data_IF_551476761800
#
_entry.id   IF_551476761800
#
_cell.length_a   1.000
_cell.length_b   1.000
_cell.length_c   1.000
_cell.angle_alpha   90.00
_cell.angle_beta   90.00
_cell.angle_gamma   90.00
#
_symmetry.space_group_name_H-M   'P 1'
#
loop_
_entity.id
_entity.type
_entity.pdbx_description
1 polymer ?
#
# COMPACT_ATOMS: atom_id res chain seq x y z
N UNK A 1 -26.30 21.15 -20.37
CA UNK A 1 -27.02 21.37 -21.80
C UNK A 1 -27.38 19.21 -22.00
N UNK A 2 -28.39 18.67 -22.52
CA UNK A 2 -28.34 17.60 -22.57
C UNK A 2 -27.05 16.84 -23.56
N UNK A 3 -25.99 15.85 -23.12
CA UNK A 3 -24.67 15.50 -23.97
C UNK A 3 -25.57 15.09 -25.58
N UNK A 4 -24.67 14.75 -26.55
CA UNK A 4 -24.58 14.62 -27.41
C UNK A 4 -24.56 13.29 -27.91
N UNK A 5 -24.85 12.26 -28.93
CA UNK A 5 -24.51 10.65 -28.98
C UNK A 5 -23.08 10.86 -28.86
N UNK A 6 -22.47 11.40 -29.37
CA UNK A 6 -21.09 11.10 -29.50
C UNK A 6 -20.19 11.32 -28.37
N UNK A 7 -20.60 12.78 -27.59
CA UNK A 7 -20.27 12.52 -26.02
C UNK A 7 -20.41 11.65 -24.98
N UNK A 8 -21.81 10.85 -25.41
CA UNK A 8 -22.16 9.66 -24.00
C UNK A 8 -20.94 8.40 -25.10
N UNK A 9 -21.18 8.07 -25.82
CA UNK A 9 -20.24 6.88 -26.61
C UNK A 9 -18.96 7.21 -26.19
N UNK A 10 -18.38 8.56 -26.05
CA UNK A 10 -16.99 8.81 -25.31
C UNK A 10 -16.95 8.89 -23.98
N UNK A 11 -17.84 8.26 -23.05
CA UNK A 11 -18.06 8.50 -21.73
C UNK A 11 -17.17 7.13 -21.11
N UNK A 12 -16.78 6.95 -19.97
CA UNK A 12 -15.71 6.15 -19.65
C UNK A 12 -16.60 4.46 -19.06
N UNK A 13 -17.94 4.73 -18.80
CA UNK A 13 -19.31 3.89 -18.78
C UNK A 13 -18.75 3.10 -20.58
N UNK A 14 -18.72 3.42 -21.57
CA UNK A 14 -18.93 2.68 -22.99
C UNK A 14 -17.23 2.98 -23.75
N UNK A 15 -15.90 3.25 -22.95
CA UNK A 15 -14.73 3.17 -23.35
C UNK A 15 -13.78 2.31 -22.01
N UNK A 16 -14.63 1.72 -20.88
CA UNK A 16 -13.64 1.40 -19.82
C UNK A 16 -14.35 -0.07 -19.80
N UNK A 17 -13.57 -0.91 -19.31
CA UNK A 17 -14.75 -2.13 -18.73
C UNK A 17 -14.86 -3.14 -19.44
N UNK A 18 -15.38 -4.27 -19.09
CA UNK A 18 -15.97 -5.41 -19.71
C UNK A 18 -17.27 -5.37 -20.89
N UNK A 19 -17.25 -5.13 -22.14
CA UNK A 19 -18.64 -4.95 -23.05
C UNK A 19 -18.44 -6.12 -23.95
N UNK A 20 -19.04 -6.73 -23.15
CA UNK A 20 -19.24 -8.29 -24.54
C UNK A 20 -19.74 -8.04 -25.46
N UNK A 21 -19.06 -8.65 -26.38
CA UNK A 21 -19.82 -8.60 -27.90
C UNK A 21 -20.73 -9.02 -27.90
N UNK A 22 -21.47 -10.49 -27.15
CA UNK A 22 -22.81 -11.14 -26.96
C UNK A 22 -23.29 -11.27 -25.57
N UNK A 23 -24.49 -11.03 -25.22
CA UNK A 23 -25.04 -11.43 -24.11
C UNK A 23 -25.29 -13.08 -24.52
N UNK A 24 -25.25 -13.89 -23.25
CA UNK A 24 -26.33 -14.97 -23.09
C UNK A 24 -27.90 -15.32 -23.53
N UNK A 25 -28.25 -15.75 -24.26
CA UNK A 25 -29.48 -15.33 -24.37
C UNK A 25 -30.14 -16.15 -23.02
N UNK A 26 -29.72 -16.51 -21.82
CA UNK A 26 -29.99 -16.39 -20.30
C UNK A 26 -30.43 -15.04 -19.65
N UNK A 27 -29.41 -13.74 -19.99
CA UNK A 27 -29.52 -12.31 -19.94
C UNK A 27 -30.92 -12.29 -20.01
N UNK A 28 -31.82 -12.46 -20.91
CA UNK A 28 -33.42 -11.94 -21.15
C UNK A 28 -34.34 -13.09 -20.19
N UNK A 29 -33.62 -14.05 -19.32
CA UNK A 29 -34.83 -14.92 -18.67
C UNK A 29 -34.04 -14.78 -17.52
N UNK A 30 -33.05 -14.68 -17.21
CA UNK A 30 -32.63 -15.19 -15.42
C UNK A 30 -31.78 -13.47 -15.15
N UNK A 31 -32.01 -13.57 -14.08
CA UNK A 31 -31.22 -12.20 -13.96
C UNK A 31 -29.08 -12.48 -13.65
N UNK A 32 -28.45 -11.89 -13.84
CA UNK A 32 -26.97 -12.44 -14.13
C UNK A 32 -26.67 -12.59 -12.59
N UNK A 33 -26.05 -14.33 -12.41
CA UNK A 33 -25.80 -15.06 -11.41
C UNK A 33 -23.84 -14.04 -11.41
N UNK A 34 -24.14 -13.10 -10.49
CA UNK A 34 -22.82 -12.46 -9.84
C UNK A 34 -22.55 -13.61 -9.36
N UNK A 35 -20.78 -13.71 -9.34
CA UNK A 35 -19.89 -15.14 -8.72
C UNK A 35 -20.24 -14.58 -7.22
N UNK A 36 -20.40 -15.25 -6.57
CA UNK A 36 -20.48 -15.27 -5.03
C UNK A 36 -19.07 -15.04 -4.93
N UNK A 37 -17.94 -14.40 -4.84
CA UNK A 37 -17.00 -14.69 -3.77
C UNK A 37 -17.94 -14.84 -2.18
N UNK A 38 -17.89 -15.76 -1.72
CA UNK A 38 -18.44 -16.18 -0.62
C UNK A 38 -18.30 -15.46 0.56
N UNK A 39 -18.92 -14.25 1.06
CA UNK A 39 -18.52 -13.80 1.88
C UNK A 39 -18.35 -14.47 3.18
N UNK A 40 -17.10 -15.17 3.90
CA UNK A 40 -17.00 -15.74 4.80
C UNK A 40 -16.82 -14.65 6.05
N UNK A 41 -17.27 -13.92 5.65
CA UNK A 41 -17.90 -12.26 7.06
C UNK A 41 -19.36 -13.39 7.08
N UNK A 42 -19.18 -13.97 8.15
CA UNK A 42 -20.88 -15.04 8.60
C UNK A 42 -20.41 -15.67 9.96
N UNK A 43 -20.42 -15.39 10.97
CA UNK A 43 -20.30 -16.14 12.17
C UNK A 43 -21.06 -17.60 12.22
N UNK A 44 -20.13 -18.54 11.71
CA UNK A 44 -20.66 -19.96 12.08
C UNK A 44 -20.11 -20.83 12.95
N UNK A 45 -20.98 -21.14 13.88
CA UNK A 45 -20.17 -22.24 14.97
C UNK A 45 -19.83 -23.41 14.04
N UNK A 46 -18.66 -24.04 14.92
CA UNK A 46 -18.27 -25.15 14.04
C UNK A 46 -19.50 -26.24 13.91
N UNK A 47 -19.64 -27.14 12.86
CA UNK A 47 -20.21 -28.40 12.94
C UNK A 47 -19.29 -29.19 11.70
N UNK A 48 -18.81 -30.35 11.83
CA UNK A 48 -17.57 -30.90 11.63
C UNK A 48 -18.77 -31.92 10.82
N UNK A 49 -18.43 -31.91 8.92
CA UNK A 49 -18.95 -32.57 8.04
C UNK A 49 -17.77 -33.31 7.42
N UNK A 50 -17.41 -34.64 7.22
CA UNK A 50 -16.00 -35.56 6.88
C UNK A 50 -16.28 -35.36 5.11
N UNK A 51 -15.22 -35.28 4.68
CA UNK A 51 -14.96 -34.83 2.95
C UNK A 51 -15.32 -36.49 2.30
N UNK A 52 -15.75 -35.74 1.00
CA UNK A 52 -16.09 -37.11 0.10
C UNK A 52 -15.15 -36.64 -0.91
N UNK A 53 -14.44 -37.57 -1.24
CA UNK A 53 -13.29 -37.86 -2.07
C UNK A 53 -13.18 -36.97 -3.42
N UNK A 54 -11.65 -36.80 -4.03
CA UNK A 54 -11.91 -35.60 -4.86
C UNK A 54 -11.78 -35.75 -6.21
N UNK A 55 -11.56 -35.24 -7.36
CA UNK A 55 -10.53 -34.80 -8.36
C UNK A 55 -10.14 -33.15 -8.85
N UNK A 56 -8.85 -33.55 -9.54
CA UNK A 56 -7.81 -32.62 -9.67
C UNK A 56 -7.06 -32.25 -8.82
N UNK A 57 -5.41 -32.09 -9.70
CA UNK A 57 -4.42 -32.56 -9.19
C UNK A 57 -3.45 -31.36 -8.80
N UNK A 58 -4.04 -29.79 -8.77
CA UNK A 58 -3.14 -28.89 -8.83
C UNK A 58 -3.35 -28.34 -7.59
N UNK A 59 -4.64 -28.83 -6.00
CA UNK A 59 -4.59 -28.73 -4.70
C UNK A 59 -3.67 -29.28 -3.90
N UNK A 60 -3.06 -30.58 -4.43
CA UNK A 60 -2.47 -31.48 -3.54
C UNK A 60 -1.16 -30.57 -3.41
N UNK A 61 -0.41 -30.38 -4.61
CA UNK A 61 0.81 -29.23 -4.71
C UNK A 61 0.28 -27.83 -3.94
N UNK A 62 -0.25 -27.58 -3.79
CA UNK A 62 -0.50 -26.03 -2.63
C UNK A 62 -1.07 -26.62 -1.61
N UNK A 63 -1.59 -27.49 -1.03
CA UNK A 63 -1.74 -27.56 0.23
C UNK A 63 -0.48 -28.35 1.11
N UNK A 64 0.12 -28.99 0.43
CA UNK A 64 1.62 -28.44 0.91
C UNK A 64 2.48 -27.46 0.95
N UNK A 65 2.00 -26.16 -0.16
CA UNK A 65 2.30 -25.19 0.53
C UNK A 65 2.03 -24.29 1.79
N UNK A 66 0.43 -24.72 1.69
CA UNK A 66 -0.02 -24.01 3.17
C UNK A 66 0.64 -24.57 4.36
N UNK A 67 0.70 -26.28 4.23
CA UNK A 67 1.82 -26.68 5.63
C UNK A 67 3.25 -26.26 5.23
N UNK A 68 3.72 -25.35 4.63
CA UNK A 68 5.13 -25.20 4.62
C UNK A 68 5.34 -23.48 4.34
N UNK A 69 4.40 -23.09 4.96
CA UNK A 69 4.22 -21.34 4.99
C UNK A 69 4.89 -21.31 7.06
N UNK A 70 6.25 -21.89 7.10
CA UNK A 70 7.03 -21.46 8.16
C UNK A 70 6.94 -20.07 8.05
N UNK A 71 6.51 -19.60 9.52
CA UNK A 71 7.50 -18.20 9.55
C UNK A 71 8.68 -18.39 10.07
N UNK A 72 9.57 -18.34 8.81
CA UNK A 72 10.92 -18.26 9.20
C UNK A 72 11.48 -16.91 10.19
N UNK A 73 12.15 -16.76 11.55
CA UNK A 73 12.41 -15.05 12.08
C UNK A 73 13.53 -14.35 11.21
N UNK A 74 14.66 -15.40 10.06
CA UNK A 74 15.59 -14.32 9.68
C UNK A 74 14.43 -13.93 8.45
N UNK A 75 14.38 -12.76 8.29
CA UNK A 75 14.17 -11.94 6.89
C UNK A 75 15.59 -11.19 6.77
N UNK A 76 15.85 -10.65 5.51
CA UNK A 76 17.01 -10.50 4.74
C UNK A 76 16.17 -8.73 5.32
N UNK A 77 15.35 -8.45 5.57
CA UNK A 77 15.19 -7.00 5.57
C UNK A 77 14.55 -6.36 7.21
N UNK A 78 15.51 -7.49 7.94
CA UNK A 78 15.33 -6.79 9.51
C UNK A 78 16.56 -5.74 9.67
N UNK A 79 16.28 -4.84 10.33
CA UNK A 79 17.53 -3.83 11.02
C UNK A 79 17.70 -3.94 11.80
N UNK A 80 19.43 -4.06 11.85
CA UNK A 80 20.24 -4.93 13.03
C UNK A 80 20.16 -3.26 13.99
N UNK A 81 20.37 -4.13 15.01
CA UNK A 81 20.18 -2.53 16.62
C UNK A 81 21.40 -1.59 15.91
N UNK A 82 22.87 -2.30 15.84
CA UNK A 82 23.63 -1.74 15.41
C UNK A 82 23.66 -0.36 14.21
N UNK A 83 22.85 -0.71 13.45
CA UNK A 83 22.18 0.50 11.95
C UNK A 83 21.31 1.31 12.70
N UNK A 84 20.66 0.59 13.95
CA UNK A 84 19.47 1.86 14.45
C UNK A 84 20.33 2.87 15.19
N UNK A 85 21.40 2.52 16.10
CA UNK A 85 22.37 3.11 16.87
C UNK A 85 23.26 4.36 16.13
N UNK A 86 23.48 3.73 14.90
CA UNK A 86 24.12 4.64 13.83
C UNK A 86 23.72 5.90 13.18
N UNK A 87 22.24 4.98 13.33
CA UNK A 87 21.22 6.36 12.69
C UNK A 87 21.20 7.45 14.33
N UNK A 88 20.98 7.14 14.97
CA UNK A 88 20.92 8.00 16.04
C UNK A 88 22.44 9.16 16.32
N UNK A 89 23.26 8.60 15.93
CA UNK A 89 24.38 9.12 16.34
C UNK A 89 24.63 10.05 15.04
N UNK A 90 23.99 10.06 13.84
CA UNK A 90 24.57 11.11 12.73
C UNK A 90 24.09 12.43 12.79
N UNK A 91 24.85 13.01 13.78
CA UNK A 91 25.37 14.83 13.34
C UNK A 91 24.89 15.13 11.61
N UNK A 92 24.07 16.22 11.37
CA UNK A 92 23.49 16.78 10.43
C UNK A 92 24.92 17.96 10.14
N UNK A 93 25.07 17.18 8.82
CA UNK A 93 26.74 17.95 8.48
C UNK A 93 26.12 19.04 8.09
N UNK A 94 26.92 20.36 7.98
CA UNK A 94 27.07 21.47 8.03
C UNK A 94 27.29 21.66 6.34
N UNK A 95 27.09 22.90 5.77
CA UNK A 95 27.73 23.90 4.46
C UNK A 95 28.74 23.69 4.58
N UNK A 96 29.09 23.71 3.26
CA UNK A 96 31.23 23.82 3.32
C UNK A 96 31.46 24.56 2.75
N UNK A 97 32.48 25.78 4.00
CA UNK A 97 32.63 26.68 3.68
C UNK A 97 33.35 27.39 2.28
N UNK A 98 33.13 28.49 2.12
CA UNK A 98 34.04 29.33 1.30
C UNK A 98 35.79 29.54 1.52
N UNK A 99 36.71 28.71 0.58
CA UNK A 99 38.16 29.72 -0.06
C UNK A 99 38.45 28.96 -0.96
N UNK A 100 39.00 30.02 -1.33
CA UNK A 100 39.72 30.41 -3.28
C UNK A 100 41.15 29.57 -2.75
N UNK A 101 41.35 28.56 -4.20
CA UNK A 101 42.58 28.90 -4.38
C UNK A 101 42.67 28.83 -6.04
N UNK A 102 43.18 29.54 -6.57
CA UNK A 102 43.36 29.51 -8.24
C UNK A 102 44.52 28.62 -8.73
N UNK A 103 43.81 27.94 -10.00
CA UNK A 103 45.00 26.90 -10.48
C UNK A 103 44.03 26.96 -12.39
N UNK A 104 44.61 27.63 -13.18
CA UNK A 104 44.91 27.51 -14.64
C UNK A 104 44.79 26.20 -15.34
N UNK A 105 44.28 25.52 -15.95
CA UNK A 105 44.91 24.97 -16.99
C UNK A 105 43.37 25.18 -18.51
N UNK A 106 43.58 25.38 -19.23
CA UNK A 106 43.41 26.17 -20.76
C UNK A 106 41.86 24.79 -21.55
N UNK A 107 40.72 25.13 -21.83
CA UNK A 107 40.55 25.51 -23.20
C UNK A 107 40.21 23.45 -23.80
N UNK A 108 39.29 23.65 -24.88
CA UNK A 108 38.38 24.19 -25.35
C UNK A 108 36.97 23.80 -25.36
N UNK A 109 36.12 24.85 -25.74
CA UNK A 109 34.43 25.21 -26.11
C UNK A 109 34.33 24.02 -27.69
N UNK A 110 33.49 23.82 -28.18
CA UNK A 110 32.27 24.08 -29.16
C UNK A 110 30.82 24.16 -29.26
N UNK A 111 30.53 25.42 -29.34
CA UNK A 111 29.16 25.27 -30.31
C UNK A 111 29.48 24.35 -31.95
N UNK A 112 27.78 23.54 -32.30
CA UNK A 112 26.86 24.63 -32.60
C UNK A 112 26.34 23.85 -33.56
N UNK A 113 24.77 24.60 -33.77
CA UNK A 113 23.75 23.74 -35.30
C UNK A 113 22.55 23.14 -34.99
N UNK A 114 21.66 23.54 -34.42
CA UNK A 114 20.33 23.58 -35.00
C UNK A 114 20.14 23.49 -36.24
N UNK A 115 18.78 21.98 -36.50
CA UNK A 115 18.72 22.20 -38.07
C UNK A 115 17.26 21.68 -37.79
N UNK A 116 16.32 21.54 -39.17
CA UNK A 116 15.17 21.27 -39.39
C UNK A 116 14.76 20.40 -40.32
N UNK A 117 13.66 18.98 -39.83
CA UNK A 117 13.04 18.70 -40.69
C UNK A 117 13.42 18.61 -42.41
N UNK A 118 12.52 17.25 -42.93
CA UNK A 118 11.04 16.61 -42.79
C UNK A 118 10.90 15.19 -43.09
N UNK A 119 9.87 14.58 -42.82
CA UNK A 119 9.02 13.76 -43.77
C UNK A 119 8.62 12.36 -43.68
N UNK A 120 7.37 11.76 -43.67
CA UNK A 120 6.90 11.35 -44.62
C UNK A 120 6.63 9.02 -43.91
N UNK A 121 5.36 9.04 -43.19
CA UNK A 121 4.33 8.30 -43.32
C UNK A 121 4.69 6.52 -43.43
N UNK A 122 3.90 5.86 -42.47
CA UNK A 122 4.25 4.61 -42.81
C UNK A 122 3.30 3.77 -41.51
N UNK A 123 2.06 3.77 -42.23
CA UNK A 123 0.55 2.97 -41.93
C UNK A 123 1.49 1.14 -40.92
N UNK A 124 1.25 0.87 -39.84
CA UNK A 124 0.71 -0.70 -39.35
C UNK A 124 0.23 -0.26 -37.81
N UNK A 125 -1.15 -0.74 -37.94
CA UNK A 125 -2.25 -1.09 -36.99
C UNK A 125 -1.77 -1.52 -35.75
N UNK A 126 -1.35 -0.95 -34.66
CA UNK A 126 -1.59 -1.99 -33.31
C UNK A 126 -3.05 -1.25 -32.42
N UNK A 127 -3.73 -1.84 -32.40
CA UNK A 127 -5.31 -1.89 -31.68
C UNK A 127 -4.89 -2.76 -30.06
N UNK A 128 -4.11 -2.13 -29.32
CA UNK A 128 -5.03 -2.28 -27.83
C UNK A 128 -3.93 -1.31 -26.45
N UNK A 129 -4.56 -0.01 -27.15
CA UNK A 129 -3.87 1.10 -26.10
C UNK A 129 -4.54 1.91 -25.45
N UNK A 130 -5.73 1.84 -24.08
CA UNK A 130 -6.54 2.14 -23.46
C UNK A 130 -5.50 3.55 -23.41
N UNK A 131 -6.47 4.97 -23.60
CA UNK A 131 -5.73 6.23 -22.54
C UNK A 131 -5.53 6.11 -21.18
N UNK A 132 -4.27 6.79 -20.53
CA UNK A 132 -4.06 6.74 -19.48
C UNK A 132 -5.14 8.03 -18.50
N UNK A 133 -5.90 6.74 -17.96
CA UNK A 133 -6.54 7.63 -16.75
C UNK A 133 -5.85 8.99 -15.95
N UNK A 134 -6.98 9.99 -16.33
CA UNK A 134 -6.26 11.38 -15.41
C UNK A 134 -6.80 11.49 -14.30
N UNK A 135 -5.79 10.49 -12.95
CA UNK A 135 -5.81 10.57 -11.93
C UNK A 135 -5.98 11.84 -11.26
N UNK A 136 -6.83 11.92 -10.69
CA UNK A 136 -7.22 13.50 -9.46
C UNK A 136 -6.79 12.92 -8.34
N UNK A 137 -6.25 11.53 -7.95
CA UNK A 137 -5.22 11.92 -6.84
C UNK A 137 -4.83 12.67 -6.65
N UNK A 138 -4.28 13.62 -5.50
CA UNK A 138 -3.10 14.44 -4.93
C UNK A 138 -2.08 13.36 -5.20
N UNK A 139 -0.99 13.81 -5.85
CA UNK A 139 0.31 13.32 -5.79
C UNK A 139 0.97 13.03 -4.88
N UNK A 140 1.21 11.64 -4.86
CA UNK A 140 1.76 10.98 -3.43
C UNK A 140 2.99 12.26 -2.96
N UNK A 141 2.57 12.33 -1.47
CA UNK A 141 3.52 13.56 -0.76
C UNK A 141 4.65 12.83 -0.49
N UNK A 142 6.11 13.17 -0.60
CA UNK A 142 7.22 12.65 -0.54
C UNK A 142 7.38 12.39 1.26
N UNK A 143 8.31 11.63 1.87
CA UNK A 143 8.44 10.42 2.76
C UNK A 143 9.12 12.15 3.74
N UNK A 144 9.91 12.81 3.44
CA UNK A 144 10.42 13.72 3.59
C UNK A 144 9.43 14.61 3.98
N UNK A 145 8.06 15.12 3.82
CA UNK A 145 7.55 16.00 4.01
C UNK A 145 6.66 15.45 5.39
N UNK A 146 6.62 14.28 5.56
CA UNK A 146 5.77 13.58 6.58
C UNK A 146 6.96 13.67 8.08
N UNK A 147 8.49 13.51 7.20
CA UNK A 147 9.29 13.22 8.33
C UNK A 147 9.44 14.54 9.20
N UNK A 148 9.26 15.92 7.94
CA UNK A 148 9.46 17.24 8.67
C UNK A 148 8.21 17.40 9.00
N UNK A 149 7.12 16.96 8.72
CA UNK A 149 6.58 17.61 9.99
C UNK A 149 5.55 16.90 11.26
N UNK A 150 6.49 15.83 11.48
CA UNK A 150 6.53 14.95 12.44
C UNK A 150 7.23 15.66 13.39
N UNK A 151 8.36 15.60 12.87
CA UNK A 151 9.75 16.08 13.44
C UNK A 151 8.95 17.73 14.30
N UNK A 152 8.49 18.68 13.29
CA UNK A 152 7.90 19.66 13.88
C UNK A 152 7.10 19.53 14.76
N UNK A 153 6.07 18.65 14.99
CA UNK A 153 5.16 18.45 16.07
C UNK A 153 5.43 17.97 17.58
N UNK A 154 6.73 16.78 16.79
CA UNK A 154 6.95 16.19 18.62
C UNK A 154 7.93 17.43 19.00
N UNK A 155 9.11 18.45 18.75
CA UNK A 155 9.32 19.51 19.11
C UNK A 155 9.06 20.92 19.57
N UNK A 156 7.72 21.20 18.88
CA UNK A 156 6.57 21.83 19.81
C UNK A 156 5.80 21.56 20.64
N UNK A 157 5.72 19.99 20.88
CA UNK A 157 4.83 19.76 22.05
C UNK A 157 4.96 20.20 23.50
N UNK A 158 3.79 20.85 24.11
CA UNK A 158 3.66 20.96 25.36
C UNK A 158 4.29 20.36 26.75
N UNK A 159 5.43 20.64 27.09
CA UNK A 159 5.55 19.75 28.25
C UNK A 159 4.87 19.36 29.46
N UNK A 160 4.68 18.35 29.87
CA UNK A 160 4.09 17.51 30.59
C UNK A 160 2.27 17.58 30.75
N UNK A 161 1.89 17.17 29.49
CA UNK A 161 0.69 17.00 28.80
C UNK A 161 0.50 15.58 29.49
N UNK A 162 -0.66 15.31 30.41
CA UNK A 162 -1.21 13.85 30.66
C UNK A 162 -2.24 13.26 29.98
N UNK A 163 -2.72 13.55 28.73
CA UNK A 163 -3.75 13.33 28.46
C UNK A 163 -4.07 13.45 26.77
N UNK A 164 -4.39 12.34 26.04
CA UNK A 164 -4.70 12.75 24.77
C UNK A 164 -5.66 13.93 24.64
N UNK A 165 -5.49 14.75 22.99
CA UNK A 165 -6.17 15.73 22.52
C UNK A 165 -7.50 14.31 22.35
N UNK A 166 -8.86 15.39 22.01
CA UNK A 166 -9.80 14.87 21.31
C UNK A 166 -10.03 14.34 20.08
N UNK A 167 -10.23 12.79 20.56
CA UNK A 167 -10.09 12.03 19.02
C UNK A 167 -10.89 12.54 17.93
N UNK A 168 -10.33 12.70 16.81
CA UNK A 168 -11.40 12.90 15.31
C UNK A 168 -11.43 11.97 14.55
N UNK A 169 -12.50 11.72 13.69
CA UNK A 169 -13.08 10.64 12.90
C UNK A 169 -12.49 11.16 11.62
N UNK A 170 -11.74 10.13 11.27
CA UNK A 170 -10.50 10.38 9.92
C UNK A 170 -10.67 9.21 9.32
N UNK A 171 -11.21 8.83 8.24
CA UNK A 171 -10.85 7.34 7.43
C UNK A 171 -9.40 7.14 6.72
N UNK A 172 -8.54 6.67 7.39
CA UNK A 172 -7.11 6.39 7.02
C UNK A 172 -7.29 4.81 6.65
N UNK A 173 -6.66 4.55 5.58
CA UNK A 173 -6.46 3.35 5.12
C UNK A 173 -4.95 2.59 5.71
N UNK A 174 -5.27 1.67 6.13
CA UNK A 174 -3.96 0.96 6.87
C UNK A 174 -4.03 -0.63 6.85
N UNK A 175 -3.15 -1.19 7.65
CA UNK A 175 -2.58 -2.48 6.97
C UNK A 175 -3.39 -3.78 8.48
N UNK A 176 -4.22 -3.81 8.55
CA UNK A 176 -4.94 -5.03 9.21
C UNK A 176 -4.60 -6.28 9.33
N UNK A 177 -4.09 -6.64 8.64
CA UNK A 177 -3.01 -8.07 8.92
C UNK A 177 -1.98 -8.48 7.68
N UNK A 178 -0.89 -8.76 7.73
CA UNK A 178 0.16 -8.89 7.14
C UNK A 178 0.57 -10.76 7.11
N UNK A 179 1.76 -10.79 6.47
CA UNK A 179 2.23 -12.23 6.78
C UNK A 179 3.47 -12.27 5.62
N UNK A 180 4.82 -12.34 6.43
CA UNK A 180 6.10 -12.23 5.62
C UNK A 180 6.57 -13.47 5.51
N UNK A 181 6.61 -13.63 3.90
CA UNK A 181 6.85 -14.75 3.46
C UNK A 181 8.12 -14.39 2.45
N UNK A 182 8.65 -13.41 2.76
CA UNK A 182 10.05 -12.64 1.97
C UNK A 182 10.84 -13.40 1.46
N UNK A 183 11.44 -15.25 1.81
CA UNK A 183 12.22 -16.27 2.08
C UNK A 183 12.27 -16.71 0.39
N UNK A 184 10.64 -16.97 0.36
CA UNK A 184 10.39 -17.40 -0.87
C UNK A 184 9.26 -17.13 -1.46
N UNK A 185 8.72 -15.84 -1.72
CA UNK A 185 7.80 -15.11 -2.58
C UNK A 185 7.84 -13.53 -2.37
N UNK A 186 7.17 -13.20 -1.01
CA UNK A 186 7.06 -12.03 -1.03
C UNK A 186 6.35 -11.27 0.33
N UNK A 187 5.29 -10.55 0.69
CA UNK A 187 5.14 -10.34 1.77
C UNK A 187 3.62 -9.73 1.19
N UNK A 188 2.68 -10.70 1.92
CA UNK A 188 1.55 -10.58 1.68
C UNK A 188 0.66 -9.86 3.49
N UNK A 189 -0.61 -8.97 2.69
CA UNK A 189 -1.03 -7.81 3.53
C UNK A 189 -2.43 -8.12 2.56
N UNK A 190 -3.32 -7.50 4.30
CA UNK A 190 -4.38 -6.87 3.67
C UNK A 190 -4.86 -5.74 4.46
N UNK A 191 -5.29 -4.70 4.01
CA UNK A 191 -5.91 -3.07 3.86
C UNK A 191 -7.45 -3.11 5.31
N UNK A 192 -7.33 -2.59 5.63
CA UNK A 192 -8.81 -2.00 6.30
C UNK A 192 -9.63 -1.63 5.37
N UNK A 193 -9.73 -1.40 3.94
CA UNK A 193 -10.69 -1.69 2.77
C UNK A 193 -10.89 -3.11 2.32
N UNK A 194 -10.40 -3.93 3.44
CA UNK A 194 -10.19 -5.65 3.05
C UNK A 194 -9.64 -5.86 1.50
N UNK A 195 -9.44 -5.02 0.84
CA UNK A 195 -8.35 -4.78 -0.39
C UNK A 195 -6.97 -5.84 0.25
N UNK A 196 -6.52 -7.06 -0.54
CA UNK A 196 -5.82 -8.18 -0.58
C UNK A 196 -4.68 -7.92 -1.03
N UNK A 197 -3.40 -7.70 -0.92
CA UNK A 197 -1.98 -7.28 -2.01
C UNK A 197 -0.68 -8.23 -1.21
N UNK A 198 -0.15 -8.50 -2.05
CA UNK A 198 0.88 -9.24 -2.20
C UNK A 198 2.15 -8.14 -3.07
N UNK A 199 3.52 -7.80 -2.33
CA UNK A 199 4.48 -7.28 -2.59
C UNK A 199 5.56 -8.32 -2.66
N UNK A 200 5.78 -8.55 -4.05
CA UNK A 200 7.04 -10.01 -4.38
C UNK A 200 7.94 -9.36 -4.04
N UNK A 201 8.82 -10.51 -4.09
CA UNK A 201 10.39 -10.11 -4.12
C UNK A 201 11.11 -9.70 -5.36
N UNK A 202 10.49 -9.87 -6.45
CA UNK A 202 10.52 -9.05 -7.51
C UNK A 202 10.63 -7.88 -8.01
N UNK A 203 10.28 -7.19 -6.59
CA UNK A 203 9.27 -5.50 -6.17
C UNK A 203 8.13 -5.80 -7.15
N UNK A 204 7.39 -6.61 -8.24
CA UNK A 204 5.78 -6.18 -8.59
C UNK A 204 5.02 -6.68 -7.47
N UNK A 205 4.16 -5.77 -7.91
CA UNK A 205 2.61 -5.92 -6.83
C UNK A 205 1.92 -6.64 -7.48
N UNK A 206 0.70 -7.18 -6.41
CA UNK A 206 -0.39 -7.65 -7.03
C UNK A 206 -1.76 -7.29 -6.02
N UNK A 207 -2.90 -6.43 -6.14
CA UNK A 207 -3.99 -6.43 -5.21
C UNK A 207 -5.32 -6.22 -5.81
N UNK A 208 -6.02 -7.06 -4.87
CA UNK A 208 -7.16 -8.03 -5.36
C UNK A 208 -8.53 -6.29 -4.65
N UNK A 209 -9.22 -6.65 -4.94
CA UNK A 209 -10.52 -6.24 -4.42
C UNK A 209 -11.19 -6.72 -3.33
N UNK A 210 -11.94 -5.54 -2.51
CA UNK A 210 -12.49 -6.41 -1.11
C UNK A 210 -13.47 -7.29 -2.04
N UNK A 211 -14.31 -6.84 -3.07
CA UNK A 211 -15.43 -7.86 -3.65
C UNK A 211 -14.97 -9.62 -4.52
N UNK A 212 -13.52 -8.90 -4.77
CA UNK A 212 -12.53 -9.93 -5.80
C UNK A 212 -12.88 -10.33 -7.15
N UNK A 213 -12.98 -8.94 -7.43
CA UNK A 213 -14.13 -8.85 -9.10
C UNK A 213 -12.54 -8.28 -9.72
N UNK A 214 -11.69 -7.43 -9.11
CA UNK A 214 -10.76 -6.54 -10.07
C UNK A 214 -9.33 -6.65 -9.03
N UNK A 215 -8.46 -6.96 -9.52
CA UNK A 215 -7.25 -7.38 -10.16
C UNK A 215 -6.08 -6.33 -10.58
N UNK A 216 -5.19 -5.50 -9.67
CA UNK A 216 -4.42 -4.81 -10.32
C UNK A 216 -2.91 -5.22 -10.12
N UNK A 217 -2.26 -5.00 -11.20
CA UNK A 217 -0.70 -5.21 -11.10
C UNK A 217 0.13 -4.38 -11.38
N UNK A 218 1.29 -4.56 -10.24
CA UNK A 218 2.23 -3.05 -10.82
C UNK A 218 3.25 -3.88 -11.17
N UNK A 219 4.00 -4.19 -12.58
CA UNK A 219 5.45 -4.27 -12.93
C UNK A 219 6.72 -4.01 -12.09
N UNK A 220 7.69 -4.44 -12.72
CA UNK A 220 8.89 -4.41 -11.35
C UNK A 220 9.27 -3.02 -12.32
N UNK A 221 8.65 -2.69 -13.31
CA UNK A 221 8.86 -0.80 -13.51
C UNK A 221 7.66 -0.13 -13.17
N UNK A 222 6.87 -0.84 -12.05
CA UNK A 222 5.98 0.23 -11.90
C UNK A 222 4.76 0.63 -12.33
N UNK A 223 4.70 0.22 -14.22
CA UNK A 223 3.93 0.45 -14.95
C UNK A 223 2.56 -0.53 -14.25
N UNK A 224 1.12 0.18 -14.09
CA UNK A 224 0.04 -0.34 -13.86
C UNK A 224 -0.80 -1.39 -15.14
N UNK A 225 -1.20 -2.31 -14.59
CA UNK A 225 -2.31 -3.17 -15.57
C UNK A 225 -3.23 -3.53 -14.52
N UNK A 226 -4.54 -3.34 -14.83
CA UNK A 226 -5.48 -3.72 -14.51
C UNK A 226 -6.50 -4.80 -15.22
N UNK A 227 -7.07 -5.65 -14.39
CA UNK A 227 -7.62 -6.95 -15.03
C UNK A 227 -8.76 -7.53 -14.22
N UNK A 228 -10.43 -7.39 -14.71
CA UNK A 228 -11.02 -8.34 -13.92
C UNK A 228 -10.54 -10.04 -13.75
N UNK A 229 -11.16 -10.38 -12.63
CA UNK A 229 -10.32 -11.96 -12.09
C UNK A 229 -10.65 -13.06 -13.16
N UNK A 230 -11.80 -12.75 -14.10
CA UNK A 230 -11.67 -13.70 -15.01
C UNK A 230 -10.80 -13.70 -16.49
N UNK A 231 -10.18 -12.11 -16.45
CA UNK A 231 -9.46 -11.95 -17.96
C UNK A 231 -7.85 -11.83 -17.11
N UNK A 232 -7.47 -12.48 -16.06
CA UNK A 232 -5.73 -12.43 -15.78
C UNK A 232 -5.13 -12.88 -16.64
N UNK A 233 -4.12 -12.79 -17.57
CA UNK A 233 -3.27 -13.21 -18.39
C UNK A 233 -2.75 -14.16 -17.51
N UNK A 234 -2.36 -15.52 -18.72
CA UNK A 234 -1.23 -16.58 -18.43
C UNK A 234 -0.10 -16.47 -17.27
N UNK A 235 0.47 -15.37 -17.70
CA UNK A 235 1.61 -14.77 -17.13
C UNK A 235 1.74 -14.26 -15.74
N UNK A 236 0.71 -14.04 -15.29
CA UNK A 236 0.07 -13.94 -13.77
C UNK A 236 -0.62 -14.96 -12.93
N UNK A 237 -0.84 -15.95 -13.20
CA UNK A 237 -1.51 -17.15 -13.03
C UNK A 237 -1.20 -17.54 -11.70
N UNK A 238 0.17 -17.61 -11.60
CA UNK A 238 0.99 -17.70 -10.35
C UNK A 238 0.98 -16.95 -9.34
N UNK A 239 1.02 -15.32 -9.39
CA UNK A 239 1.01 -14.62 -8.66
C UNK A 239 -0.12 -14.33 -8.16
N UNK A 240 -1.62 -14.32 -9.06
CA UNK A 240 -2.56 -13.89 -8.68
C UNK A 240 -3.02 -15.59 -7.58
N UNK A 241 -2.79 -16.83 -7.90
CA UNK A 241 -2.57 -17.95 -6.83
C UNK A 241 -1.96 -18.00 -5.55
N UNK A 242 -0.96 -17.00 -6.06
CA UNK A 242 -0.11 -16.74 -4.48
C UNK A 242 -0.91 -15.61 -3.49
N UNK A 243 -1.27 -14.71 -4.20
CA UNK A 243 -2.49 -13.64 -3.81
C UNK A 243 -3.60 -14.57 -3.00
N UNK A 244 -3.82 -15.72 -3.60
CA UNK A 244 -5.54 -16.47 -3.14
C UNK A 244 -4.76 -17.44 -1.28
N UNK A 245 -3.06 -17.35 -1.65
CA UNK A 245 -2.58 -18.49 -0.91
C UNK A 245 -2.80 -17.36 0.60
N UNK A 246 -2.10 -16.06 0.64
CA UNK A 246 -2.13 -15.32 1.36
C UNK A 246 -3.64 -14.88 1.87
N UNK A 247 -4.00 -14.50 1.22
CA UNK A 247 -5.37 -14.20 1.17
C UNK A 247 -6.50 -15.22 2.26
N UNK A 248 -5.96 -17.01 2.20
CA UNK A 248 -6.63 -18.01 2.84
C UNK A 248 -6.02 -17.97 4.22
N UNK A 249 -4.45 -17.95 4.19
CA UNK A 249 -3.68 -17.73 5.38
C UNK A 249 -3.98 -17.23 6.32
N UNK A 250 -4.05 -15.57 5.77
CA UNK A 250 -4.63 -14.70 6.51
C UNK A 250 -6.14 -14.62 7.17
N UNK A 251 -7.33 -15.68 6.31
CA UNK A 251 -8.54 -15.54 6.97
C UNK A 251 -8.07 -17.05 8.04
N UNK A 252 -7.68 -17.38 7.83
CA UNK A 252 -7.79 -18.92 8.40
C UNK A 252 -7.34 -18.45 9.99
N UNK A 253 -5.65 -17.90 9.92
CA UNK A 253 -4.78 -17.98 11.35
C UNK A 253 -4.91 -16.61 11.79
N UNK A 254 -5.16 -15.36 11.25
CA UNK A 254 -4.57 -13.96 12.21
C UNK A 254 -6.05 -13.38 12.10
N UNK A 255 -6.41 -12.87 13.74
CA UNK A 255 -7.03 -11.89 14.27
C UNK A 255 -6.72 -10.15 13.23
N UNK A 256 -7.95 -9.78 13.09
CA UNK A 256 -7.49 -8.59 12.55
C UNK A 256 -6.92 -7.46 13.81
N UNK A 257 -6.29 -6.59 13.24
CA UNK A 257 -5.23 -5.72 14.24
C UNK A 257 -5.63 -4.71 15.01
N UNK A 258 -6.56 -4.02 14.87
CA UNK A 258 -7.63 -2.90 15.50
C UNK A 258 -9.03 -2.93 15.25
N UNK A 259 -10.29 -2.13 16.11
CA UNK A 259 -11.70 -2.19 15.76
C UNK A 259 -11.36 -0.63 15.08
N UNK A 260 -12.37 -0.75 13.44
CA UNK A 260 -12.49 0.64 13.28
C UNK A 260 -13.53 0.43 12.24
N UNK A 261 -14.92 0.76 12.79
CA UNK A 261 -15.93 0.49 12.04
C UNK A 261 -15.93 1.61 11.22
N UNK A 262 -15.69 0.92 9.56
CA UNK A 262 -16.02 1.42 8.49
C UNK A 262 -17.18 1.36 8.44
N UNK A 263 -17.73 2.20 7.82
CA UNK A 263 -19.22 2.06 6.88
C UNK A 263 -18.87 1.56 5.52
N UNK A 264 -19.70 0.80 5.44
CA UNK A 264 -19.35 -0.20 3.87
C UNK A 264 -20.15 0.61 3.03
N UNK A 265 -20.50 1.70 2.69
CA UNK A 265 -21.70 2.28 1.77
C UNK A 265 -21.27 2.91 0.59
N UNK A 266 -19.64 3.45 0.87
CA UNK A 266 -19.28 4.19 -0.33
C UNK A 266 -17.49 4.73 -0.75
N UNK A 267 -16.53 3.03 -0.29
CA UNK A 267 -15.73 3.39 -0.53
C UNK A 267 -15.54 2.74 -2.54
N UNK A 268 -15.38 4.02 -3.31
CA UNK A 268 -15.24 3.85 -4.51
C UNK A 268 -13.57 3.86 -4.43
N UNK A 269 -13.68 2.23 -4.81
CA UNK A 269 -12.28 1.46 -4.91
C UNK A 269 -11.00 2.73 -5.53
N UNK A 270 -10.10 3.15 -5.29
CA UNK A 270 -9.67 4.37 -6.11
C UNK A 270 -8.33 3.50 -6.95
N UNK A 271 -8.09 2.45 -6.84
CA UNK A 271 -7.04 1.45 -7.71
C UNK A 271 -5.82 1.93 -7.21
N UNK A 272 -5.22 2.63 -6.38
CA UNK A 272 -3.97 2.91 -5.82
C UNK A 272 -3.62 2.65 -4.66
N UNK A 273 -4.42 2.29 -3.54
CA UNK A 273 -3.11 2.20 -2.43
C UNK A 273 -2.38 0.59 -2.29
N UNK A 274 -1.38 0.40 -2.29
CA UNK A 274 -0.59 -0.72 -1.82
C UNK A 274 0.66 -0.11 -1.25
N UNK A 275 1.25 -1.41 -0.51
CA UNK A 275 2.20 -1.60 0.34
C UNK A 275 3.58 -0.93 -0.80
N UNK A 276 3.83 0.29 -0.82
CA UNK A 276 5.51 0.57 -1.40
C UNK A 276 6.68 0.26 -0.42
N UNK A 277 6.47 -0.06 0.62
CA UNK A 277 7.70 -0.57 1.09
C UNK A 277 7.57 -1.11 2.33
N UNK A 278 8.68 -1.84 2.89
CA UNK A 278 8.39 -2.60 4.62
C UNK A 278 9.74 -3.40 5.11
N UNK A 279 9.97 -3.10 6.48
CA UNK A 279 11.00 -3.76 7.03
C UNK A 279 10.88 -3.82 8.11
N UNK A 280 11.39 -4.75 9.24
CA UNK A 280 11.64 -5.11 10.88
C UNK A 280 12.82 -4.49 11.38
N UNK A 281 12.14 -4.04 12.42
CA UNK A 281 13.22 -3.77 13.49
C UNK A 281 13.25 -5.28 14.79
N UNK A 282 14.14 -4.80 15.75
CA UNK A 282 13.86 -5.52 16.93
C UNK A 282 12.43 -5.79 17.75
N UNK A 283 12.25 -4.15 17.90
CA UNK A 283 11.12 -3.78 18.33
C UNK A 283 9.90 -4.08 17.28
N UNK A 284 9.78 -3.53 16.33
CA UNK A 284 8.42 -3.23 15.13
C UNK A 284 8.78 -3.89 14.09
N UNK A 285 7.58 -3.83 13.28
CA UNK A 285 7.87 -3.87 12.18
C UNK A 285 7.23 -2.38 11.04
N UNK A 286 7.69 -1.98 10.21
CA UNK A 286 7.30 -1.22 9.79
C UNK A 286 6.67 -0.69 8.12
N UNK A 287 5.70 -0.53 7.90
CA UNK A 287 5.13 0.01 6.55
C UNK A 287 4.46 1.05 5.90
N UNK A 288 5.09 1.74 4.98
CA UNK A 288 4.92 2.64 4.65
C UNK A 288 4.50 2.40 2.81
N UNK A 289 3.01 2.53 2.90
CA UNK A 289 1.70 3.22 1.62
C UNK A 289 2.21 4.15 0.90
N UNK A 290 1.65 3.24 -0.89
CA UNK A 290 1.73 4.68 -1.77
C UNK A 290 1.18 6.00 -1.62
N UNK A 291 0.11 6.40 -0.67
CA UNK A 291 0.15 7.79 -0.15
C UNK A 291 0.79 8.41 0.35
N UNK A 292 1.74 7.85 1.16
CA UNK A 292 2.84 8.35 2.03
C UNK A 292 2.07 8.16 3.74
N UNK A 293 1.33 6.92 3.80
CA UNK A 293 0.69 6.24 5.22
C UNK A 293 1.73 5.67 5.55
N UNK A 294 2.59 6.37 7.18
CA UNK A 294 3.68 5.04 7.51
C UNK A 294 2.52 4.55 8.87
N UNK A 295 2.91 3.16 9.07
CA UNK A 295 2.60 2.80 10.29
C UNK A 295 3.05 1.38 10.83
N UNK A 296 3.30 1.92 11.76
CA UNK A 296 4.75 0.69 12.61
C UNK A 296 3.54 -0.16 13.71
N UNK A 297 3.81 -1.37 13.66
CA UNK A 297 3.20 -2.01 14.38
C UNK A 297 4.47 -2.55 15.19
N UNK A 298 4.24 -2.76 17.22
CA UNK A 298 5.36 -2.74 18.05
C UNK A 298 4.87 -4.32 18.58
N UNK A 299 5.74 -5.39 18.87
CA UNK A 299 5.74 -6.34 19.21
C UNK A 299 5.78 -6.95 20.57
N UNK A 300 6.22 -6.28 21.07
CA UNK A 300 6.26 -6.76 22.92
C UNK A 300 5.09 -6.40 23.76
N UNK A 301 4.19 -5.19 22.65
CA UNK A 301 2.34 -4.92 23.62
C UNK A 301 1.40 -4.89 22.64
N UNK A 302 1.36 -5.11 21.20
CA UNK A 302 0.46 -5.16 20.04
C UNK A 302 0.27 -4.02 20.03
N UNK A 303 0.86 -2.95 20.16
CA UNK A 303 0.37 -1.25 19.66
C UNK A 303 0.75 -0.87 18.68
N UNK A 304 -0.02 -0.08 17.90
CA UNK A 304 0.28 0.36 16.62
C UNK A 304 0.22 1.56 16.35
N UNK A 305 1.13 2.03 15.73
CA UNK A 305 1.09 4.17 15.60
C UNK A 305 0.67 3.82 13.65
N UNK A 306 -0.24 4.48 13.26
CA UNK A 306 -0.84 5.03 11.57
C UNK A 306 -0.69 6.04 11.90
N UNK A 307 0.42 6.87 10.70
CA UNK A 307 0.32 8.04 10.34
C UNK A 307 -0.02 8.85 9.21
N UNK A 308 -0.62 9.44 9.34
CA UNK A 308 -1.76 9.38 7.25
C UNK A 308 -1.90 10.94 7.41
N UNK A 309 -2.25 10.72 6.32
CA UNK A 309 -2.76 12.63 5.99
C UNK A 309 -4.12 12.59 5.76
N UNK A 310 -4.74 13.43 6.55
CA UNK A 310 -6.40 14.01 6.13
C UNK A 310 -7.16 15.70 6.34
N UNK A 311 -7.36 15.21 4.88
CA UNK A 311 -7.88 16.49 4.64
C UNK A 311 -7.00 17.64 4.22
N UNK A 312 -6.57 18.37 5.08
CA UNK A 312 -5.21 19.80 5.25
C UNK A 312 -4.73 19.30 6.25
N UNK A 313 -4.40 18.22 6.95
CA UNK A 313 -3.39 18.23 7.96
C UNK A 313 -3.03 16.51 8.06
N UNK A 314 -2.35 16.38 9.00
CA UNK A 314 -1.44 14.86 9.13
C UNK A 314 -2.43 14.19 10.21
N UNK A 315 -2.55 13.19 11.05
CA UNK A 315 -2.81 12.47 11.78
C UNK A 315 -2.29 11.63 12.53
N UNK A 316 -2.39 10.87 13.56
CA UNK A 316 -1.74 9.88 14.62
C UNK A 316 -2.72 9.01 14.85
N UNK A 317 -2.93 7.87 14.05
CA UNK A 317 -4.28 6.90 14.61
C UNK A 317 -3.31 5.78 15.35
N UNK A 318 -3.60 6.01 17.18
CA UNK A 318 -2.98 5.08 18.03
C UNK A 318 -3.47 3.77 18.14
N UNK A 319 -3.28 2.74 18.02
CA UNK A 319 -4.22 1.68 18.53
C UNK A 319 -3.88 1.11 19.69
N UNK A 320 -4.42 1.01 20.59
CA UNK A 320 -3.69 0.56 21.77
C UNK A 320 -3.60 -1.09 22.65
N UNK A 321 -3.35 -1.38 23.77
CA UNK A 321 -3.41 -3.33 23.80
C UNK A 321 -4.47 -3.43 24.02
N UNK A 322 -5.63 -2.96 24.27
CA UNK A 322 -6.90 -3.12 23.80
C UNK A 322 -7.33 -3.43 22.72
N UNK A 323 -6.72 -3.01 21.62
CA UNK A 323 -7.51 -2.68 20.16
C UNK A 323 -7.86 -1.89 19.86
N UNK A 324 -8.61 -0.58 20.57
CA UNK A 324 -8.69 0.52 20.10
C UNK A 324 -8.35 1.26 19.92
N UNK A 325 -8.97 1.95 17.93
CA UNK A 325 -8.66 2.83 17.69
C UNK A 325 -8.89 4.02 18.07
N UNK A 326 -8.07 4.77 18.35
CA UNK A 326 -8.02 6.37 18.27
C UNK A 326 -7.34 7.46 17.49
N UNK A 327 -7.93 8.51 16.64
CA UNK A 327 -7.06 8.87 15.79
C UNK A 327 -6.66 10.62 16.23
N UNK A 328 -5.81 11.44 16.43
CA UNK A 328 -5.78 12.63 16.66
C UNK A 328 -4.91 13.62 15.88
N UNK A 329 -5.54 14.68 15.22
CA UNK A 329 -4.56 15.73 14.18
C UNK A 329 -3.37 16.12 14.93
N UNK A 330 -2.26 15.89 14.22
CA UNK A 330 -0.96 16.54 14.42
C UNK A 330 -1.44 18.07 15.49
N UNK A 331 -1.95 18.85 14.33
CA UNK A 331 -2.67 20.20 14.95
C UNK A 331 -2.93 20.02 16.36
N UNK A 332 -4.11 19.26 16.90
CA UNK A 332 -4.73 19.02 18.31
C UNK A 332 -3.42 18.61 19.13
N UNK A 333 -2.29 17.79 18.74
CA UNK A 333 -1.25 17.17 19.62
C UNK A 333 -0.28 17.89 19.94
N UNK A 334 -0.12 19.06 19.08
CA UNK A 334 0.55 20.91 19.24
C UNK A 334 0.32 20.72 19.90
N UNK A 335 -1.10 21.63 19.96
CA UNK A 335 -1.79 22.54 21.16
C UNK A 335 -1.72 22.42 22.39
N UNK A 336 -2.38 20.77 22.86
CA UNK A 336 -3.01 20.20 23.81
C UNK A 336 -1.72 19.24 24.37
N UNK A 337 -0.88 18.84 23.69
CA UNK A 337 -0.02 17.83 24.11
C UNK A 337 -0.51 15.99 23.85
N UNK A 338 -0.01 15.15 24.16
CA UNK A 338 -0.46 13.73 23.98
C UNK A 338 0.23 13.12 25.60
N UNK A 339 -0.71 11.90 25.93
CA UNK A 339 0.30 10.92 26.42
C UNK A 339 1.99 10.55 26.18
N UNK A 340 2.77 9.86 27.12
CA UNK A 340 4.04 9.68 27.03
C UNK A 340 3.85 8.55 26.16
N UNK A 341 3.04 7.54 26.31
CA UNK A 341 2.99 6.44 25.23
C UNK A 341 2.65 6.67 23.84
N UNK A 342 2.01 7.35 23.02
CA UNK A 342 2.01 8.24 21.65
C UNK A 342 2.91 9.35 21.79
N UNK A 343 3.59 9.58 22.06
CA UNK A 343 4.76 10.34 22.15
C UNK A 343 6.07 9.39 21.77
N UNK A 344 6.89 8.33 22.64
CA UNK A 344 7.56 7.41 22.56
C UNK A 344 7.22 7.08 21.11
N UNK A 345 6.25 6.27 20.77
CA UNK A 345 5.96 5.98 19.71
C UNK A 345 6.00 6.67 18.52
N UNK A 346 5.62 7.90 18.53
CA UNK A 346 6.07 8.85 17.58
C UNK A 346 7.29 9.26 17.39
N UNK A 347 8.01 9.30 18.34
CA UNK A 347 9.89 9.76 18.29
C UNK A 347 10.34 8.41 17.41
N UNK A 348 9.64 7.31 17.91
CA UNK A 348 10.17 5.79 16.93
C UNK A 348 9.92 5.89 15.84
N UNK A 349 8.49 6.07 15.02
CA UNK A 349 8.39 6.82 13.94
C UNK A 349 8.55 7.91 12.99
N UNK A 350 9.23 8.53 13.82
CA UNK A 350 10.48 9.86 13.30
C UNK A 350 11.46 9.19 13.14
N UNK A 351 12.39 8.56 13.66
CA UNK A 351 13.40 7.75 13.24
C UNK A 351 13.68 6.51 11.99
N UNK A 352 12.21 5.82 12.37
CA UNK A 352 11.47 4.96 11.07
C UNK A 352 11.86 5.91 9.37
N UNK A 353 10.96 6.94 9.73
CA UNK A 353 10.48 7.81 8.29
C UNK A 353 12.18 7.98 8.22
N UNK A 354 13.06 8.85 8.94
CA UNK A 354 14.26 9.53 8.67
C UNK A 354 15.01 8.07 7.71
N UNK A 355 15.00 7.50 8.18
CA UNK A 355 15.95 6.03 7.81
C UNK A 355 15.45 5.09 6.01
N UNK A 356 14.24 5.46 6.19
CA UNK A 356 13.33 5.56 5.10
C UNK A 356 13.63 6.49 3.78
N UNK A 357 13.49 7.86 4.47
CA UNK A 357 14.29 9.11 3.33
C UNK A 357 15.62 8.66 3.26
N UNK A 358 16.74 8.31 4.24
CA UNK A 358 18.18 8.59 3.77
C UNK A 358 18.12 7.23 3.12
N UNK A 359 17.59 5.86 3.11
CA UNK A 359 17.68 5.02 2.31
C UNK A 359 17.35 5.48 0.62
N UNK A 360 16.35 6.12 0.73
CA UNK A 360 15.29 6.92 -0.57
C UNK A 360 16.32 7.81 -1.66
N UNK A 361 16.98 8.39 -0.72
CA UNK A 361 17.68 9.75 -1.17
C UNK A 361 19.46 9.34 -1.47
N UNK A 362 20.14 8.13 -1.05
CA UNK A 362 21.39 7.80 -1.08
C UNK A 362 21.26 7.14 -2.61
#
# INVERSE_FOLDING_TARGET
SRPTLQEILADEFFTCGYMPRSLSPDCCTRPPTFPSYSRYSGNRSVAYVPPTEPKIDSMGQLANAISQMHLDSRSENLLEEKELEDIEKKPSRQSPPTHATRGDIAYPAKETITSLAPNSDGHTGDRSRSPPQRDSSAKPKPASMLLDTLGRCIDQLPKGAKTNPTPVNAEITWVTKWVDYSNKYGFGFQLSSDALGVLFNDTSRIIMSPDGRAVQYYDVTSKLYAYTTDCIPEDLEKKTTLLQYFARYMDDHLIQGGDLEFSSDSISWSGSLFLKKWFRTAKAIVLYLSDGTLQVNFFDDHTKLIVGHIKSDYAVTYIDQERTAHTYSLSHIIKEGCTADVLDRMIFARLMLKNLVDIEGA
#
